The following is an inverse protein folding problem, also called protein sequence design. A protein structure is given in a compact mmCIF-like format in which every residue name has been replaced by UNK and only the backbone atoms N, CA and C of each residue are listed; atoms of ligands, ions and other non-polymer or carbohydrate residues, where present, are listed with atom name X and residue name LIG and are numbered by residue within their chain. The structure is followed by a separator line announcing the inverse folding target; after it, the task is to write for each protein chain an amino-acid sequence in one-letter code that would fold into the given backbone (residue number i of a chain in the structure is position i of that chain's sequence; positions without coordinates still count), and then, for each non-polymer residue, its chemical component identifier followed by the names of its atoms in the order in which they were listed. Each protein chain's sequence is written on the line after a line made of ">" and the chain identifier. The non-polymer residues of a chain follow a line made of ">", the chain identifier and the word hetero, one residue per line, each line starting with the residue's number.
data_IF_345401150768
#
_entry.id   IF_345401150768
#
_cell.length_a   1.000
_cell.length_b   1.000
_cell.length_c   1.000
_cell.angle_alpha   90.00
_cell.angle_beta   90.00
_cell.angle_gamma   90.00
#
_symmetry.space_group_name_H-M   'P 1'
#
loop_
_entity.id
_entity.type
_entity.pdbx_description
1 polymer ?
#
# COMPACT_ATOMS: atom_id res chain seq x y z
N UNK A 1 -22.29 20.90 2.20
CA UNK A 1 -21.02 20.76 2.17
C UNK A 1 -20.64 19.95 1.11
N UNK A 2 -20.36 19.57 -0.08
CA UNK A 2 -19.19 19.28 -0.29
C UNK A 2 -17.89 18.84 0.81
N UNK A 3 -17.88 18.12 1.38
CA UNK A 3 -16.34 17.51 2.06
C UNK A 3 -15.58 17.14 1.07
N UNK A 4 -14.67 17.96 0.69
CA UNK A 4 -13.21 17.24 0.00
C UNK A 4 -12.53 16.81 0.92
N UNK A 5 -12.71 15.94 1.34
CA UNK A 5 -12.45 15.39 2.27
C UNK A 5 -10.47 14.89 1.52
N UNK A 6 -10.12 15.85 1.94
CA UNK A 6 -8.30 15.95 1.24
C UNK A 6 -7.86 14.25 2.03
N UNK A 7 -7.84 13.75 0.79
CA UNK A 7 -7.74 12.28 0.93
C UNK A 7 -6.80 11.04 1.00
N UNK A 8 -6.18 11.96 2.00
CA UNK A 8 -4.93 11.39 2.59
C UNK A 8 -5.31 10.55 4.13
N UNK A 9 -5.01 9.22 3.75
CA UNK A 9 -4.71 8.13 4.53
C UNK A 9 -4.22 8.46 5.98
N UNK A 10 -5.46 8.51 7.10
CA UNK A 10 -4.87 8.71 8.03
C UNK A 10 -3.70 7.69 8.50
N UNK A 11 -2.78 8.39 9.21
CA UNK A 11 -1.44 7.59 9.17
C UNK A 11 -2.19 6.00 10.15
N UNK A 12 -3.07 6.15 11.14
CA UNK A 12 -3.52 5.35 12.06
C UNK A 12 -3.68 4.14 11.03
N UNK A 13 -4.46 4.05 10.08
CA UNK A 13 -4.74 3.24 8.80
C UNK A 13 -3.84 2.18 8.26
N UNK A 14 -2.70 3.67 7.85
CA UNK A 14 -1.38 3.02 7.23
C UNK A 14 -0.63 2.37 8.10
N UNK A 15 -0.31 2.84 9.69
CA UNK A 15 0.52 1.92 10.74
C UNK A 15 -0.18 0.49 10.27
N UNK A 16 -1.68 0.11 10.44
CA UNK A 16 -2.70 -0.88 10.53
C UNK A 16 -2.46 -2.02 8.91
N UNK A 17 -2.04 -1.30 8.29
CA UNK A 17 -1.61 -2.21 6.79
C UNK A 17 -0.61 -2.41 6.91
N UNK A 18 0.82 -1.49 7.46
CA UNK A 18 1.82 -2.06 7.27
C UNK A 18 2.12 -3.28 8.42
N UNK A 19 1.64 -2.94 9.51
CA UNK A 19 1.43 -4.56 10.46
C UNK A 19 0.74 -5.68 9.53
N UNK A 20 0.03 -5.51 9.01
CA UNK A 20 -0.91 -6.81 8.66
C UNK A 20 -0.17 -7.12 7.16
N UNK A 21 0.69 -6.08 6.43
CA UNK A 21 1.83 -6.66 5.79
C UNK A 21 2.79 -6.88 5.92
N UNK A 22 3.35 -6.27 6.90
CA UNK A 22 4.84 -7.01 7.80
C UNK A 22 4.47 -8.76 8.14
N UNK A 23 3.13 -8.72 8.93
CA UNK A 23 2.58 -10.34 9.46
C UNK A 23 3.07 -11.01 8.91
N UNK A 24 1.76 -11.41 7.19
CA UNK A 24 1.86 -11.81 6.14
C UNK A 24 3.26 -11.66 5.23
N UNK A 25 4.13 -10.56 5.25
CA UNK A 25 5.54 -11.35 4.93
C UNK A 25 5.93 -11.92 5.39
N UNK A 26 6.31 -11.84 7.01
CA UNK A 26 6.96 -12.69 8.12
C UNK A 26 6.33 -13.98 7.97
N UNK A 27 5.37 -14.57 7.40
CA UNK A 27 4.80 -15.49 7.08
C UNK A 27 4.98 -16.30 5.87
N UNK A 28 5.66 -15.59 4.95
CA UNK A 28 6.54 -15.48 3.41
C UNK A 28 4.95 -15.49 2.99
N UNK A 29 3.70 -15.32 2.78
CA UNK A 29 2.51 -15.17 1.72
C UNK A 29 1.83 -14.27 1.64
N UNK A 30 1.72 -13.34 1.21
CA UNK A 30 1.07 -11.66 1.33
C UNK A 30 0.86 -11.80 0.40
N UNK A 31 -1.26 -11.55 0.28
CA UNK A 31 -1.99 -11.81 -0.43
C UNK A 31 -2.15 -10.28 -1.19
N UNK A 32 -2.09 -10.28 -2.75
CA UNK A 32 -1.95 -9.55 -3.44
C UNK A 32 -2.81 -8.20 -2.98
N UNK A 33 -4.22 -8.59 -2.59
CA UNK A 33 -5.06 -7.58 -2.00
C UNK A 33 -4.22 -6.94 -1.11
N UNK A 34 -3.59 -7.83 0.06
CA UNK A 34 -2.94 -6.59 1.68
C UNK A 34 -1.88 -5.90 0.61
N UNK A 35 -1.35 -6.50 -0.24
CA UNK A 35 0.21 -5.70 -0.87
C UNK A 35 -0.87 -4.20 -1.62
N UNK A 36 -1.78 -4.49 -2.11
CA UNK A 36 -2.23 -3.54 -2.90
C UNK A 36 -2.98 -2.31 -2.18
N UNK A 37 -3.76 -2.67 -0.90
CA UNK A 37 -4.22 -1.33 -0.14
C UNK A 37 -3.13 -1.13 0.42
N UNK A 38 -2.11 -2.01 0.79
CA UNK A 38 -0.62 -1.23 1.74
C UNK A 38 0.09 0.02 0.29
N UNK A 39 0.18 -1.01 -0.53
CA UNK A 39 0.31 0.47 -1.40
C UNK A 39 -0.18 1.30 -1.88
N UNK A 40 -1.35 1.31 -2.05
CA UNK A 40 -2.64 2.46 -2.30
C UNK A 40 -2.27 3.31 -1.23
N UNK A 41 -2.45 2.85 -0.18
CA UNK A 41 -2.12 3.86 1.19
C UNK A 41 -0.94 4.71 1.30
N UNK A 42 0.01 4.16 0.66
CA UNK A 42 1.04 4.63 0.51
C UNK A 42 1.45 5.87 -0.42
N UNK A 43 0.96 5.61 -1.58
CA UNK A 43 0.39 6.68 -2.52
C UNK A 43 -0.05 7.46 -2.15
N UNK A 44 -1.33 7.14 -1.55
CA UNK A 44 -2.08 8.85 -0.87
C UNK A 44 -1.50 9.49 0.49
N UNK A 45 -0.32 8.36 1.17
CA UNK A 45 0.66 8.99 1.86
C UNK A 45 0.78 10.83 1.65
N UNK A 46 1.27 11.35 2.59
CA UNK A 46 2.14 12.79 2.69
C UNK A 46 3.19 13.08 2.46
N UNK A 47 3.69 11.93 2.96
CA UNK A 47 5.32 11.35 2.58
C UNK A 47 5.81 11.01 1.15
N UNK A 48 6.63 11.83 0.70
CA UNK A 48 7.24 11.30 -0.76
C UNK A 48 7.70 9.69 -0.74
N UNK A 49 8.63 9.49 0.31
CA UNK A 49 9.10 8.36 0.48
C UNK A 49 8.13 7.29 0.18
N UNK A 50 6.77 7.53 0.90
CA UNK A 50 6.12 6.35 1.21
C UNK A 50 5.60 6.49 -0.55
N UNK A 51 5.37 7.48 -1.28
CA UNK A 51 4.71 7.15 -2.80
C UNK A 51 5.40 6.18 -3.38
N UNK A 52 6.90 6.71 -3.34
CA UNK A 52 7.66 5.44 -3.97
C UNK A 52 7.87 4.25 -3.68
N UNK A 53 7.47 4.38 -2.54
CA UNK A 53 7.87 2.86 -1.91
C UNK A 53 6.28 2.39 -2.69
N UNK A 54 5.52 2.87 -2.65
CA UNK A 54 4.08 2.25 -3.05
C UNK A 54 4.27 1.95 -4.55
N UNK A 55 4.41 2.87 -5.25
CA UNK A 55 5.15 2.45 -6.68
C UNK A 55 5.93 1.81 -7.16
N UNK A 56 6.78 1.21 -6.51
CA UNK A 56 7.94 0.13 -6.56
C UNK A 56 6.94 -1.02 -5.91
N UNK A 57 6.49 -1.31 -5.34
CA UNK A 57 5.44 -2.66 -4.87
C UNK A 57 4.22 -2.83 -5.58
N UNK A 58 3.85 -1.72 -6.09
CA UNK A 58 2.26 -2.18 -7.31
C UNK A 58 3.25 -2.50 -9.15
N UNK A 59 4.36 -1.86 -8.86
CA UNK A 59 5.13 -2.05 -10.52
C UNK A 59 5.95 -3.64 -10.01
N UNK A 60 6.30 -4.03 -8.85
CA UNK A 60 6.74 -5.50 -9.09
C UNK A 60 5.62 -6.68 -9.23
N UNK A 61 4.33 -6.31 -8.51
CA UNK A 61 3.05 -6.92 -8.57
C UNK A 61 2.55 -7.10 -9.81
N UNK A 62 2.55 -5.79 -10.78
CA UNK A 62 2.51 -6.05 -12.07
C UNK A 62 2.97 -6.76 -13.17
N UNK A 63 4.35 -6.83 -12.71
CA UNK A 63 5.23 -7.41 -13.55
C UNK A 63 4.63 -8.81 -13.62
N UNK A 64 4.94 -9.76 -12.13
CA UNK A 64 4.15 -10.72 -12.00
C UNK A 64 2.63 -11.35 -12.57
N UNK A 65 1.38 -10.78 -12.86
CA UNK A 65 0.36 -10.48 -13.45
C UNK A 65 0.40 -10.61 -14.86
N UNK A 66 1.56 -9.94 -15.59
CA UNK A 66 2.13 -9.75 -17.07
C UNK A 66 2.99 -11.03 -17.83
N UNK A 67 3.33 -11.76 -16.84
CA UNK A 67 4.15 -12.92 -17.33
C UNK A 67 2.90 -14.43 -16.84
N UNK A 68 2.18 -14.50 -16.36
CA UNK A 68 1.15 -15.95 -16.25
C UNK A 68 0.19 -16.01 -17.10
#
# INVERSE_FOLDING_TARGET
>A
MEAVVSDVVAPEDLLKFEKKYNNELLKGAVSKETKFEYAWCLIRSKYTDDIKKGTVLLEGELMTVKRS
#
